data_IF_091845353890
#
_entry.id   IF_091845353890
#
_cell.length_a   1.000
_cell.length_b   1.000
_cell.length_c   1.000
_cell.angle_alpha   90.00
_cell.angle_beta   90.00
_cell.angle_gamma   90.00
#
_symmetry.space_group_name_H-M   'P 1'
#
loop_
_entity.id
_entity.type
_entity.pdbx_description
1 polymer ?
#
# COMPACT_ATOMS: atom_id res chain seq x y z
N UNK A 1 -22.58 -2.72 3.05
CA UNK A 1 -22.74 -1.56 2.77
C UNK A 1 -23.05 -0.33 1.85
N UNK A 2 -23.35 0.79 2.28
CA UNK A 2 -23.95 1.81 0.94
C UNK A 2 -22.47 2.18 0.42
N UNK A 3 -22.92 2.35 -1.38
CA UNK A 3 -21.72 2.42 -1.95
C UNK A 3 -21.33 3.85 -1.73
N UNK A 4 -21.98 5.25 -1.24
CA UNK A 4 -21.58 6.17 -0.21
C UNK A 4 -20.22 5.86 0.47
N UNK A 5 -20.48 5.36 1.39
CA UNK A 5 -19.79 4.47 2.61
C UNK A 5 -18.18 3.81 1.78
N UNK A 6 -18.63 3.12 0.60
CA UNK A 6 -17.05 2.32 -0.07
C UNK A 6 -16.35 3.90 -0.67
N UNK A 7 -17.30 4.94 -0.96
CA UNK A 7 -16.51 6.11 -2.19
C UNK A 7 -15.42 6.93 -0.84
N UNK A 8 -16.44 6.96 0.38
CA UNK A 8 -15.53 7.53 0.92
C UNK A 8 -14.20 7.04 1.72
N UNK A 9 -14.64 5.65 2.19
CA UNK A 9 -13.27 4.52 2.22
C UNK A 9 -12.17 4.71 1.02
N UNK A 10 -12.58 4.55 -0.35
CA UNK A 10 -11.85 4.71 -1.10
C UNK A 10 -10.90 5.85 -1.24
N UNK A 11 -11.52 7.06 -0.90
CA UNK A 11 -10.82 8.63 -0.90
C UNK A 11 -10.00 8.35 -0.02
N UNK A 12 -10.59 7.89 1.52
CA UNK A 12 -9.62 8.14 2.48
C UNK A 12 -8.12 7.10 2.41
N UNK A 13 -8.17 6.00 2.02
CA UNK A 13 -7.39 5.42 1.45
C UNK A 13 -6.57 5.59 0.09
N UNK A 14 -7.28 6.58 -0.23
CA UNK A 14 -6.09 7.06 -1.87
C UNK A 14 -5.54 8.42 -1.00
N UNK A 15 -5.59 9.68 -0.10
CA UNK A 15 -5.30 10.51 0.46
C UNK A 15 -4.00 9.91 1.42
N UNK A 16 -4.52 8.36 2.09
CA UNK A 16 -3.24 7.94 3.44
C UNK A 16 -2.27 7.24 2.33
N UNK A 17 -2.50 6.66 0.99
CA UNK A 17 -1.05 6.23 0.27
C UNK A 17 -0.49 7.31 -0.25
N UNK A 18 -1.44 8.71 -0.77
CA UNK A 18 -0.63 9.55 -1.06
C UNK A 18 0.29 10.39 -0.33
N UNK A 19 -0.01 10.58 1.22
CA UNK A 19 0.81 11.05 1.95
C UNK A 19 2.07 10.14 1.91
N UNK A 20 1.82 9.36 2.29
CA UNK A 20 3.19 7.47 2.61
C UNK A 20 3.63 7.35 1.03
N UNK A 21 2.71 7.87 0.41
CA UNK A 21 4.13 7.51 -0.99
C UNK A 21 5.00 8.72 -0.92
N UNK A 22 4.51 10.20 -0.62
CA UNK A 22 5.46 11.00 -0.58
C UNK A 22 6.51 10.86 -0.06
N UNK A 23 6.08 10.44 1.47
CA UNK A 23 6.84 10.26 2.15
C UNK A 23 8.14 9.30 1.80
N UNK A 24 7.86 7.93 1.33
CA UNK A 24 8.71 7.75 0.50
C UNK A 24 9.46 7.73 -0.85
N UNK A 25 8.77 8.66 -1.51
CA UNK A 25 9.27 9.50 -2.62
C UNK A 25 10.30 10.60 -1.94
N UNK A 26 10.28 11.21 -1.24
CA UNK A 26 11.06 11.60 -0.59
C UNK A 26 12.39 11.00 0.27
N UNK A 27 11.93 10.08 0.50
CA UNK A 27 13.39 9.12 1.26
C UNK A 27 14.20 8.82 -0.28
N UNK A 28 13.15 8.70 -1.65
CA UNK A 28 14.03 7.88 -2.31
C UNK A 28 15.32 9.26 -3.17
N UNK A 29 14.41 10.40 -2.91
CA UNK A 29 15.28 11.70 -4.09
C UNK A 29 15.40 12.86 -2.99
N UNK A 30 15.34 13.52 -2.10
CA UNK A 30 15.36 13.92 -1.30
C UNK A 30 16.37 13.49 -0.06
N UNK A 31 17.80 13.83 -0.33
CA UNK A 31 18.94 13.96 0.60
C UNK A 31 18.60 13.10 1.76
N UNK A 32 20.11 12.47 2.58
CA UNK A 32 20.95 11.74 1.60
C UNK A 32 20.43 10.53 1.14
N UNK A 33 19.65 10.04 0.98
CA UNK A 33 19.12 8.46 0.56
C UNK A 33 18.88 8.51 -0.95
N UNK A 34 19.88 9.37 -1.71
CA UNK A 34 19.59 9.71 -2.83
C UNK A 34 19.58 7.94 -3.74
N UNK A 35 18.49 7.18 -3.59
CA UNK A 35 18.93 5.53 -3.95
C UNK A 35 18.57 5.50 -5.36
N UNK A 36 18.75 6.51 -6.60
CA UNK A 36 18.91 6.80 -7.95
C UNK A 36 20.55 6.14 -8.35
N UNK A 37 21.66 5.86 -7.50
CA UNK A 37 23.22 5.26 -7.21
C UNK A 37 23.50 4.51 -6.48
N UNK A 38 22.25 3.96 -5.56
CA UNK A 38 22.53 3.30 -4.11
C UNK A 38 21.53 2.17 -3.53
N UNK A 39 20.91 2.22 -4.68
CA UNK A 39 19.97 0.61 -4.11
C UNK A 39 20.75 -0.42 -4.59
N UNK A 40 21.00 -0.56 -3.18
CA UNK A 40 21.60 -2.36 -2.83
C UNK A 40 21.40 -2.00 -1.97
N UNK A 41 21.31 -3.53 -1.65
CA UNK A 41 20.99 -4.47 -0.55
C UNK A 41 21.66 -3.74 0.82
N UNK A 42 22.93 -3.20 0.87
CA UNK A 42 23.19 -2.77 1.85
C UNK A 42 23.24 -1.52 2.52
N UNK A 43 22.49 -0.84 1.61
CA UNK A 43 21.59 0.52 1.82
C UNK A 43 20.00 0.25 2.25
N UNK A 44 19.68 -0.41 1.61
CA UNK A 44 17.92 -1.06 2.40
C UNK A 44 18.12 -1.90 3.61
N UNK A 45 18.97 -2.36 3.84
CA UNK A 45 19.53 -2.77 5.32
C UNK A 45 19.67 -1.90 6.80
N UNK A 46 20.51 -0.83 5.70
CA UNK A 46 20.84 0.12 6.96
C UNK A 46 19.38 1.15 6.91
N UNK A 47 18.78 1.33 6.22
CA UNK A 47 17.72 2.45 5.84
C UNK A 47 16.53 1.80 6.67
N UNK A 48 15.93 0.45 6.39
CA UNK A 48 15.33 -0.20 7.38
C UNK A 48 15.31 -1.04 8.91
N UNK A 49 16.74 -0.45 9.32
CA UNK A 49 16.72 -0.35 10.60
C UNK A 49 15.58 0.49 11.05
N UNK A 50 15.68 2.06 10.68
CA UNK A 50 14.60 3.02 11.27
C UNK A 50 13.34 2.40 11.06
N UNK A 51 12.76 2.00 12.25
CA UNK A 51 11.16 1.04 12.71
C UNK A 51 10.05 2.18 11.84
N UNK A 52 10.17 3.64 12.27
CA UNK A 52 9.21 4.21 11.69
C UNK A 52 9.03 4.24 9.94
N UNK A 53 10.38 4.58 9.47
CA UNK A 53 10.11 4.10 8.25
C UNK A 53 9.44 2.78 7.51
N UNK A 54 10.01 1.77 8.25
CA UNK A 54 9.65 0.56 7.93
C UNK A 54 7.48 0.63 7.84
N UNK A 55 7.50 1.06 9.02
CA UNK A 55 5.95 1.35 9.72
C UNK A 55 5.63 2.39 8.37
N UNK A 56 6.12 2.84 8.08
CA UNK A 56 5.64 3.95 7.21
C UNK A 56 5.20 3.45 6.05
N UNK A 57 6.13 2.45 5.50
CA UNK A 57 6.53 1.36 4.03
C UNK A 57 5.15 0.21 4.14
N UNK A 58 5.05 -0.42 5.83
CA UNK A 58 3.92 -1.33 5.98
C UNK A 58 2.38 -0.35 5.81
N UNK A 59 2.46 0.88 5.84
CA UNK A 59 0.81 1.38 6.16
C UNK A 59 1.07 2.20 4.24
N UNK A 60 2.12 2.15 4.20
CA UNK A 60 1.74 2.48 1.97
C UNK A 60 1.23 1.32 1.36
N UNK A 61 1.80 0.19 1.93
CA UNK A 61 1.64 -1.55 1.37
C UNK A 61 0.05 -1.29 1.73
N UNK A 62 -0.64 -1.31 2.65
CA UNK A 62 -2.07 -1.57 2.91
C UNK A 62 -3.06 -0.80 2.63
N UNK A 63 -2.35 0.88 2.79
CA UNK A 63 -3.53 1.76 1.96
C UNK A 63 -3.35 1.68 0.51
N UNK A 64 -2.16 1.46 0.00
CA UNK A 64 -2.27 1.30 -1.72
C UNK A 64 -3.01 0.08 -2.20
N UNK A 65 -2.81 -1.08 -0.90
CA UNK A 65 -3.61 -1.99 -1.88
C UNK A 65 -5.16 -2.31 -1.34
N UNK A 66 -5.51 -1.75 -0.62
CA UNK A 66 -6.95 -1.32 -0.11
C UNK A 66 -7.48 -0.20 -1.00
N UNK A 67 -7.18 0.27 -1.01
CA UNK A 67 -7.19 1.61 -2.68
C UNK A 67 -7.02 0.98 -3.99
N UNK A 68 -6.53 0.44 -4.44
CA UNK A 68 -5.92 -0.58 -5.67
C UNK A 68 -7.57 -1.42 -5.59
N UNK A 69 -7.40 -2.22 -4.42
CA UNK A 69 -8.28 -3.45 -4.69
C UNK A 69 -9.99 -2.57 -4.65
N UNK A 70 -10.25 -1.81 -3.73
CA UNK A 70 -11.54 -0.47 -4.30
C UNK A 70 -11.74 -0.37 -5.40
N UNK A 71 -10.93 0.45 -6.35
CA UNK A 71 -10.73 0.91 -7.61
C UNK A 71 -11.03 -0.54 -8.32
N UNK A 72 -10.80 -1.81 -8.64
CA UNK A 72 -10.92 -2.76 -9.05
C UNK A 72 -11.96 -3.03 -8.87
N UNK A 73 -12.46 -3.10 -7.41
CA UNK A 73 -14.11 -3.58 -7.67
C UNK A 73 -14.90 -2.48 -8.32
N UNK A 74 -14.58 -1.22 -8.30
CA UNK A 74 -16.06 -0.56 -8.87
C UNK A 74 -15.61 -0.18 -10.77
N UNK A 75 -14.49 -0.79 -10.98
CA UNK A 75 -13.85 -1.10 -12.28
C UNK A 75 -14.49 -2.68 -12.78
N UNK A 76 -14.65 -3.03 -12.29
CA UNK A 76 -15.09 -4.82 -12.89
C UNK A 76 -16.64 -5.18 -11.98
N UNK A 77 -17.02 -4.05 -11.85
CA UNK A 77 -18.49 -4.43 -10.83
C UNK A 77 -19.53 -4.74 -12.07
N UNK A 78 -19.55 -4.62 -13.51
CA UNK A 78 -20.23 -5.07 -14.34
C UNK A 78 -19.62 -6.61 -14.78
N UNK A 79 -18.79 -6.98 -14.29
CA UNK A 79 -18.07 -8.30 -14.78
C UNK A 79 -18.53 -9.43 -13.89
N UNK A 80 -19.01 -10.48 -14.59
CA UNK A 80 -19.50 -11.81 -13.92
C UNK A 80 -18.49 -12.02 -12.62
N UNK A 81 -17.34 -11.90 -12.72
CA UNK A 81 -15.91 -12.40 -12.03
C UNK A 81 -15.78 -11.65 -10.90
N UNK A 82 -16.62 -10.22 -10.87
CA UNK A 82 -16.00 -9.35 -9.92
C UNK A 82 -16.07 -9.68 -8.48
N UNK A 83 -17.33 -10.32 -8.08
CA UNK A 83 -17.38 -10.81 -7.01
C UNK A 83 -15.98 -12.17 -6.09
N UNK A 84 -15.44 -12.49 -7.46
CA UNK A 84 -14.57 -14.07 -6.65
C UNK A 84 -13.33 -12.83 -6.85
N UNK A 85 -12.79 -12.11 -7.66
CA UNK A 85 -11.55 -11.08 -7.85
C UNK A 85 -11.55 -10.49 -6.50
N UNK A 86 -12.39 -9.60 -6.23
CA UNK A 86 -12.41 -8.94 -4.95
C UNK A 86 -12.49 -9.45 -3.67
N UNK A 87 -12.85 -11.06 -3.81
CA UNK A 87 -12.97 -11.39 -2.45
C UNK A 87 -11.51 -12.09 -2.10
N UNK A 88 -10.71 -12.44 -3.35
CA UNK A 88 -9.54 -12.63 -3.63
C UNK A 88 -8.41 -11.98 -2.82
N UNK A 89 -8.70 -10.89 -3.38
CA UNK A 89 -7.74 -9.74 -3.55
C UNK A 89 -7.95 -9.46 -1.28
N UNK A 90 -8.82 -9.42 -1.10
CA UNK A 90 -9.16 -9.21 0.26
C UNK A 90 -8.64 -10.49 1.57
N UNK A 91 -8.89 -11.18 0.87
CA UNK A 91 -7.98 -12.13 1.32
C UNK A 91 -6.56 -12.47 1.52
N UNK A 92 -5.59 -11.89 0.39
CA UNK A 92 -4.49 -12.09 0.15
C UNK A 92 -3.92 -11.22 0.55
N UNK A 93 -4.57 -9.45 1.33
CA UNK A 93 -4.34 -8.83 1.74
C UNK A 93 -4.46 -9.16 3.39
N UNK A 94 -5.44 -10.02 3.83
CA UNK A 94 -4.99 -10.63 5.51
C UNK A 94 -3.93 -11.59 5.55
N UNK A 95 -3.49 -12.60 4.24
CA UNK A 95 -2.35 -12.78 4.58
C UNK A 95 -1.28 -12.20 4.60
N UNK A 96 -1.36 -11.49 3.90
CA UNK A 96 -0.20 -10.61 3.57
C UNK A 96 0.10 -9.78 5.01
N UNK A 97 -0.88 -9.18 5.66
CA UNK A 97 -1.17 -8.63 6.86
C UNK A 97 -0.49 -9.35 7.71
N UNK A 98 -0.84 -11.10 7.97
CA UNK A 98 -0.31 -12.13 9.07
C UNK A 98 0.84 -12.55 8.37
N UNK A 99 1.36 -12.24 7.40
CA UNK A 99 3.06 -12.47 7.23
C UNK A 99 3.57 -11.02 7.73
N UNK A 100 3.01 -10.03 7.46
CA UNK A 100 3.55 -9.09 8.19
C UNK A 100 4.09 -8.99 9.63
N UNK A 101 3.12 -9.45 10.36
CA UNK A 101 3.05 -8.94 11.68
C UNK A 101 3.74 -10.48 12.50
N UNK A 102 4.37 -11.69 11.41
CA UNK A 102 4.77 -12.83 12.37
C UNK A 102 6.40 -12.71 11.83
N UNK A 103 6.54 -11.99 10.86
CA UNK A 103 8.07 -11.27 9.88
C UNK A 103 8.46 -10.53 11.50
#
# INVERSE_FOLDING_TARGET
MNEAKIRLIFYIFGILASIFLAIHLSMLFITPMNFTTRTSTRVINNELVNKWYVTSLLLLLVFSYSHATLGLRRTLHSTKFSKYIITLLWISLLVLIYIIIIS
#
